data_IF_440591188528
#
_entry.id   IF_440591188528
#
_cell.length_a   1.000
_cell.length_b   1.000
_cell.length_c   1.000
_cell.angle_alpha   90.00
_cell.angle_beta   90.00
_cell.angle_gamma   90.00
#
_symmetry.space_group_name_H-M   'P 1'
#
loop_
_entity.id
_entity.type
_entity.pdbx_description
1 polymer ?
#
# COMPACT_ATOMS: atom_id res chain seq x y z
N UNK A 1 22.77 -21.74 1.84
CA UNK A 1 23.70 -20.62 1.89
C UNK A 1 22.84 -19.35 1.85
N UNK A 2 22.85 -19.05 2.48
CA UNK A 2 22.43 -17.48 3.14
C UNK A 2 23.28 -16.84 3.02
N UNK A 3 24.02 -16.11 2.07
CA UNK A 3 24.84 -15.13 1.92
C UNK A 3 24.31 -13.44 2.99
N UNK A 4 24.60 -13.50 4.04
CA UNK A 4 24.70 -12.43 4.40
C UNK A 4 24.17 -11.03 3.70
N UNK A 5 22.91 -11.18 3.58
CA UNK A 5 22.56 -9.64 2.58
C UNK A 5 22.55 -8.25 3.69
N UNK A 6 23.89 -7.76 3.13
CA UNK A 6 23.62 -6.47 3.66
C UNK A 6 22.65 -5.53 2.98
N UNK A 7 21.95 -4.85 4.22
CA UNK A 7 21.66 -3.90 4.38
C UNK A 7 21.74 -2.66 3.01
N UNK A 8 21.43 -2.05 1.99
CA UNK A 8 21.41 -0.77 1.74
C UNK A 8 21.50 0.32 2.65
N UNK A 9 22.50 1.45 2.50
CA UNK A 9 23.17 2.70 3.16
C UNK A 9 21.94 3.48 4.16
N UNK A 10 20.67 3.10 3.20
CA UNK A 10 19.46 3.77 3.49
C UNK A 10 19.14 3.32 3.99
N UNK A 11 19.07 2.01 4.96
CA UNK A 11 18.62 1.16 5.99
C UNK A 11 18.83 1.53 6.91
N UNK A 12 18.33 1.51 8.09
CA UNK A 12 18.64 1.52 9.66
C UNK A 12 18.23 0.37 10.30
N UNK A 13 18.39 -0.04 11.03
CA UNK A 13 17.65 -0.53 12.29
C UNK A 13 17.87 -0.14 13.34
N UNK A 14 17.06 -0.18 14.21
CA UNK A 14 17.13 1.03 15.57
C UNK A 14 16.79 0.33 16.93
N UNK A 15 17.74 -0.05 17.48
CA UNK A 15 17.66 -0.67 18.99
C UNK A 15 17.18 -0.04 19.85
N UNK A 16 17.98 1.37 20.10
CA UNK A 16 17.35 2.40 20.95
C UNK A 16 17.04 3.24 20.56
N UNK A 17 16.46 3.96 21.31
CA UNK A 17 15.60 5.03 21.13
C UNK A 17 16.54 6.56 21.07
N UNK A 18 17.68 6.66 21.52
CA UNK A 18 18.83 7.72 21.38
C UNK A 18 19.20 7.05 20.03
N UNK A 19 19.19 6.39 19.06
CA UNK A 19 19.69 6.28 17.40
C UNK A 19 18.69 6.91 16.67
N UNK A 20 17.15 6.86 17.27
CA UNK A 20 16.10 7.26 16.43
C UNK A 20 16.23 8.98 15.74
N UNK A 21 16.31 8.98 14.53
CA UNK A 21 15.48 10.66 14.89
C UNK A 21 14.46 11.03 15.04
N UNK A 22 14.12 12.46 15.41
CA UNK A 22 13.71 12.77 16.31
C UNK A 22 12.34 12.97 15.47
N UNK A 23 11.85 12.96 14.28
CA UNK A 23 11.12 12.99 14.06
C UNK A 23 10.47 11.38 13.70
N UNK A 24 11.20 10.61 13.42
CA UNK A 24 10.60 8.93 13.07
C UNK A 24 10.39 8.45 14.52
N UNK A 25 11.10 9.15 16.05
CA UNK A 25 11.23 8.11 17.06
C UNK A 25 9.40 7.73 17.39
N UNK A 26 8.47 8.64 17.04
CA UNK A 26 6.51 8.60 17.22
C UNK A 26 6.37 7.09 16.57
N UNK A 27 6.92 7.16 15.17
CA UNK A 27 6.83 5.68 14.38
C UNK A 27 7.25 4.36 15.46
N UNK A 28 8.86 4.72 15.42
CA UNK A 28 9.50 3.90 16.68
C UNK A 28 9.13 3.27 17.47
N UNK A 29 8.40 4.14 18.42
CA UNK A 29 7.53 3.63 19.46
C UNK A 29 6.45 2.63 19.26
N UNK A 30 6.13 2.76 17.82
CA UNK A 30 4.30 1.59 17.40
C UNK A 30 5.43 0.41 16.56
N UNK A 31 6.70 0.61 16.67
CA UNK A 31 7.34 0.19 15.39
C UNK A 31 6.44 -1.78 15.10
N UNK A 32 6.40 -2.20 16.52
CA UNK A 32 5.49 -3.62 16.39
C UNK A 32 4.17 -3.58 16.00
N UNK A 33 3.34 -2.34 15.98
CA UNK A 33 2.43 -1.94 14.98
C UNK A 33 2.10 -1.99 13.69
N UNK A 34 3.76 -1.55 13.54
CA UNK A 34 4.01 -1.19 11.68
C UNK A 34 4.39 -2.52 10.85
N UNK A 35 5.34 -3.48 12.07
CA UNK A 35 5.97 -4.71 11.68
C UNK A 35 6.04 -5.79 12.88
N UNK A 36 5.08 -6.28 13.45
CA UNK A 36 4.92 -7.32 14.38
C UNK A 36 6.51 -8.17 14.18
N UNK A 37 6.74 -8.70 13.32
CA UNK A 37 8.33 -8.92 13.22
C UNK A 37 9.73 -8.58 12.91
N UNK A 38 9.29 -6.69 13.89
CA UNK A 38 10.62 -5.72 13.51
C UNK A 38 11.69 -6.33 13.93
N UNK A 39 11.92 -7.10 15.24
CA UNK A 39 13.28 -7.61 16.04
C UNK A 39 13.45 -8.42 15.18
N UNK A 40 12.64 -9.38 14.13
CA UNK A 40 13.20 -10.60 13.38
C UNK A 40 14.07 -10.37 11.93
N UNK A 41 14.58 -8.64 12.34
CA UNK A 41 15.15 -8.10 10.81
C UNK A 41 15.05 -7.37 10.44
N UNK A 42 13.58 -6.63 10.71
CA UNK A 42 12.84 -5.72 9.07
C UNK A 42 13.87 -4.61 9.28
N UNK A 43 13.47 -4.42 7.93
CA UNK A 43 14.51 -3.40 7.39
C UNK A 43 13.37 -2.16 6.91
N UNK A 44 14.19 -1.09 7.03
CA UNK A 44 13.48 0.35 6.68
C UNK A 44 14.18 1.58 6.60
N UNK A 45 14.17 2.56 5.56
CA UNK A 45 15.10 3.81 5.73
C UNK A 45 13.88 4.35 6.48
N UNK A 46 14.56 5.67 6.42
CA UNK A 46 14.06 6.66 6.94
C UNK A 46 12.45 7.24 6.72
N UNK A 47 12.33 7.31 5.40
CA UNK A 47 11.53 7.57 4.87
C UNK A 47 10.20 6.98 4.94
N UNK A 48 10.46 5.55 5.14
CA UNK A 48 9.67 4.25 5.04
C UNK A 48 9.01 4.32 6.42
N UNK A 49 9.32 5.05 7.25
CA UNK A 49 8.84 5.11 8.60
C UNK A 49 7.41 5.67 8.43
N UNK A 50 7.30 6.85 7.73
CA UNK A 50 6.28 7.63 7.32
C UNK A 50 4.96 7.02 6.77
N UNK A 51 5.65 6.07 5.40
CA UNK A 51 4.38 5.54 4.76
C UNK A 51 3.99 4.32 4.79
N UNK A 52 4.59 3.47 5.83
CA UNK A 52 3.97 1.78 6.11
C UNK A 52 2.61 1.78 6.84
N UNK A 53 1.99 1.33 6.43
CA UNK A 53 0.48 1.07 6.58
C UNK A 53 0.49 0.04 7.66
N UNK A 54 -0.26 0.20 9.33
CA UNK A 54 0.19 -0.66 10.41
C UNK A 54 -0.47 -1.88 10.22
N UNK A 55 0.42 -3.15 10.45
CA UNK A 55 0.26 -4.43 10.24
C UNK A 55 -1.56 -4.89 10.38
N UNK A 56 -1.65 -4.10 11.60
CA UNK A 56 -3.50 -4.70 11.84
C UNK A 56 -4.53 -3.82 10.62
N UNK A 57 -4.02 -2.79 10.25
CA UNK A 57 -4.98 -2.10 9.26
C UNK A 57 -4.19 -2.68 7.72
N UNK A 58 -3.54 -3.26 7.41
CA UNK A 58 -2.87 -3.97 6.18
C UNK A 58 -3.67 -5.17 6.06
N UNK A 59 -3.52 -6.00 7.29
CA UNK A 59 -4.40 -7.29 7.02
C UNK A 59 -5.90 -7.22 6.93
N UNK A 60 -6.19 -6.33 8.06
CA UNK A 60 -7.70 -6.27 7.55
C UNK A 60 -7.92 -5.60 5.92
N UNK A 61 -7.65 -4.88 5.53
CA UNK A 61 -7.46 -4.24 3.84
C UNK A 61 -7.27 -5.76 3.02
N UNK A 62 -6.27 -6.39 3.26
CA UNK A 62 -6.33 -7.60 2.82
C UNK A 62 -6.84 -8.59 3.01
N UNK A 63 -7.87 -8.94 3.90
CA UNK A 63 -8.44 -9.44 4.18
C UNK A 63 -10.30 -9.52 3.34
N UNK A 64 -10.44 -7.98 3.70
CA UNK A 64 -11.47 -7.60 2.94
C UNK A 64 -11.58 -7.36 1.75
N UNK A 65 -10.34 -7.40 0.64
CA UNK A 65 -10.01 -7.32 -0.76
C UNK A 65 -10.12 -8.54 -0.59
N UNK A 66 -9.86 -9.41 -0.29
CA UNK A 66 -9.66 -11.04 -0.77
C UNK A 66 -11.27 -12.04 -0.60
N UNK A 67 -11.87 -11.09 0.52
CA UNK A 67 -13.53 -11.71 0.60
C UNK A 67 -14.41 -10.73 -0.41
N UNK A 68 -14.17 -10.17 -0.87
CA UNK A 68 -14.72 -9.16 -1.84
C UNK A 68 -14.56 -9.46 -2.87
N UNK A 69 -13.20 -9.55 -3.90
CA UNK A 69 -12.50 -9.57 -5.03
C UNK A 69 -13.82 -10.24 -5.80
N UNK A 70 -14.07 -10.36 -7.21
CA UNK A 70 -14.54 -11.25 -8.14
C UNK A 70 -13.74 -12.49 -8.15
N UNK A 71 -14.86 -13.57 -8.18
CA UNK A 71 -14.15 -14.96 -8.42
C UNK A 71 -13.08 -15.58 -9.37
N UNK A 72 -13.24 -14.61 -9.91
CA UNK A 72 -12.25 -14.80 -11.39
C UNK A 72 -10.97 -13.66 -11.46
N UNK A 73 -10.97 -12.86 -10.82
CA UNK A 73 -9.50 -12.24 -10.12
C UNK A 73 -8.88 -12.89 -9.09
N UNK A 74 -7.43 -12.78 -9.78
CA UNK A 74 -6.86 -14.12 -8.88
C UNK A 74 -5.23 -13.48 -8.75
N UNK A 75 -5.24 -12.21 -9.59
CA UNK A 75 -4.12 -11.23 -9.62
C UNK A 75 -3.82 -10.03 -8.54
N UNK A 76 -3.27 -9.41 -7.44
CA UNK A 76 -3.37 -8.55 -6.87
C UNK A 76 -1.82 -7.74 -7.72
N UNK A 77 -2.75 -6.04 -8.10
CA UNK A 77 -1.12 -5.66 -8.46
C UNK A 77 -1.59 -4.63 -6.91
N UNK A 78 -0.37 -4.16 -6.74
CA UNK A 78 0.11 -2.87 -5.60
C UNK A 78 1.26 -1.82 -6.29
N UNK A 79 0.56 -1.16 -6.93
CA UNK A 79 0.95 0.38 -7.26
C UNK A 79 2.23 0.54 -6.88
N UNK A 80 1.96 1.17 -5.17
CA UNK A 80 2.86 1.41 -4.75
C UNK A 80 3.34 1.07 -3.05
N UNK A 81 4.42 -0.20 -3.51
CA UNK A 81 4.64 -1.40 -2.36
C UNK A 81 5.18 -0.56 -1.08
N UNK A 82 5.92 0.40 -1.50
CA UNK A 82 6.90 1.00 -0.03
C UNK A 82 8.17 -0.21 0.62
N UNK A 83 7.87 -0.08 1.59
CA UNK A 83 8.88 -0.92 2.86
C UNK A 83 8.10 -2.79 2.45
N UNK A 84 6.32 -3.04 1.91
CA UNK A 84 5.54 -3.74 1.88
C UNK A 84 4.74 -4.52 2.38
N UNK A 85 4.36 -3.37 3.30
CA UNK A 85 3.32 -3.63 4.74
C UNK A 85 2.25 -4.01 4.21
N UNK A 86 1.37 -3.62 3.15
CA UNK A 86 0.24 -4.24 2.45
C UNK A 86 0.80 -5.39 1.43
N UNK A 87 1.82 -5.11 0.60
CA UNK A 87 1.94 -6.24 -0.41
C UNK A 87 2.29 -7.50 0.73
N UNK A 88 2.88 -7.79 1.90
CA UNK A 88 2.79 -8.61 2.89
C UNK A 88 1.78 -9.21 2.88
N UNK A 89 0.94 -8.37 3.51
CA UNK A 89 -0.46 -8.45 4.10
C UNK A 89 -1.76 -9.38 2.83
N UNK A 90 -0.99 -8.94 1.94
CA UNK A 90 -1.95 -9.44 0.27
C UNK A 90 -1.31 -10.78 0.21
N UNK A 91 -0.16 -10.87 0.21
CA UNK A 91 0.46 -12.68 0.18
C UNK A 91 0.54 -13.05 1.25
N UNK A 92 -0.50 -12.99 2.33
CA UNK A 92 -0.19 -13.54 3.19
C UNK A 92 -1.60 -14.26 3.53
N UNK A 93 -2.60 -13.14 2.91
CA UNK A 93 -4.09 -14.09 2.56
C UNK A 93 -4.43 -15.04 2.07
N UNK A 94 -3.33 -15.36 1.05
CA UNK A 94 -4.15 -17.09 0.59
C UNK A 94 -4.84 -16.87 -0.92
N UNK A 95 -5.30 -15.44 -0.89
CA UNK A 95 -6.33 -15.47 -1.72
C UNK A 95 -5.59 -15.19 -3.10
N UNK A 96 -4.48 -15.00 -3.60
CA UNK A 96 -3.58 -14.71 -4.63
C UNK A 96 -3.30 -15.54 -5.20
N UNK A 97 -2.79 -15.89 -6.87
CA UNK A 97 -1.88 -16.31 -7.40
C UNK A 97 -0.61 -16.05 -7.04
N UNK A 98 -0.57 -14.61 -7.52
CA UNK A 98 0.69 -13.87 -7.49
C UNK A 98 0.21 -12.62 -6.73
N UNK A 99 1.00 -11.50 -6.22
CA UNK A 99 1.09 -9.96 -6.12
C UNK A 99 1.91 -9.40 -7.11
N UNK A 100 1.75 -8.43 -8.10
CA UNK A 100 2.79 -7.97 -8.56
C UNK A 100 2.43 -6.61 -7.82
N UNK A 101 3.81 -6.17 -7.38
CA UNK A 101 4.86 -5.30 -6.06
C UNK A 101 5.31 -4.15 -7.12
N UNK A 102 5.28 -3.12 -7.31
CA UNK A 102 5.91 -1.54 -7.89
C UNK A 102 6.43 -1.24 -7.00
N UNK A 103 7.69 -0.25 -6.82
CA UNK A 103 8.34 0.65 -5.74
C UNK A 103 9.60 1.31 -6.63
N UNK A 104 9.40 2.53 -6.54
CA UNK A 104 9.83 3.34 -7.46
C UNK A 104 11.62 3.67 -7.10
N UNK A 105 11.77 3.73 -5.80
CA UNK A 105 12.99 3.71 -4.83
C UNK A 105 13.50 2.82 -4.73
N UNK A 106 14.75 2.32 -5.05
CA UNK A 106 15.51 0.99 -4.97
C UNK A 106 15.72 0.78 -3.46
N UNK A 107 16.27 1.35 -2.53
CA UNK A 107 16.44 1.09 -1.27
C UNK A 107 15.14 0.79 -0.69
N UNK A 108 13.84 1.11 -0.60
CA UNK A 108 12.62 0.75 -0.24
C UNK A 108 12.34 -0.54 -0.83
N UNK A 109 12.25 -0.38 -2.07
CA UNK A 109 12.14 -1.68 -2.72
C UNK A 109 13.00 -2.93 -1.82
N UNK A 110 13.96 -2.94 -2.16
CA UNK A 110 15.00 -4.15 -1.37
C UNK A 110 14.19 -4.07 0.38
N UNK A 111 14.14 -2.99 1.05
CA UNK A 111 13.46 -3.19 2.40
C UNK A 111 12.33 -4.23 1.89
N UNK A 112 11.23 -4.06 1.17
CA UNK A 112 10.06 -4.64 0.54
C UNK A 112 10.56 -6.32 0.80
N UNK A 113 11.54 -6.30 -0.40
CA UNK A 113 11.95 -7.79 -0.58
C UNK A 113 12.12 -8.91 0.78
N UNK A 114 13.37 -7.97 1.55
CA UNK A 114 13.98 -8.55 2.52
C UNK A 114 12.36 -9.00 3.56
N UNK A 115 11.59 -7.98 3.65
CA UNK A 115 10.58 -7.76 4.64
C UNK A 115 9.90 -8.93 4.33
N UNK A 116 9.57 -9.25 3.09
CA UNK A 116 8.71 -10.30 2.76
C UNK A 116 9.30 -11.73 2.72
N UNK A 117 10.84 -11.68 2.99
CA UNK A 117 11.15 -13.05 3.63
C UNK A 117 11.55 -13.05 4.66
N UNK A 118 11.51 -12.10 5.60
CA UNK A 118 11.37 -12.27 7.24
C UNK A 118 10.31 -12.77 7.58
N UNK A 119 9.21 -12.50 6.49
CA UNK A 119 7.61 -12.83 6.62
C UNK A 119 7.29 -14.07 5.98
N UNK A 120 8.36 -14.73 5.50
CA UNK A 120 7.91 -16.37 4.51
C UNK A 120 7.16 -16.21 3.72
N UNK A 121 7.12 -15.01 2.58
CA UNK A 121 5.94 -14.97 1.81
C UNK A 121 6.93 -14.34 0.33
N UNK A 122 7.63 -14.16 0.38
CA UNK A 122 9.06 -13.32 -1.05
C UNK A 122 8.25 -14.66 -2.09
N UNK A 123 8.40 -16.07 -2.13
CA UNK A 123 7.71 -16.43 -3.53
C UNK A 123 6.66 -16.04 -3.79
N UNK A 124 5.71 -15.90 -3.01
CA UNK A 124 4.29 -15.03 -3.88
C UNK A 124 4.46 -13.81 -4.25
N UNK A 125 5.34 -13.16 -4.50
CA UNK A 125 5.41 -11.83 -5.02
C UNK A 125 6.26 -11.66 -6.18
N UNK A 126 6.35 -10.84 -7.08
CA UNK A 126 6.45 -10.13 -8.25
C UNK A 126 7.01 -9.00 -7.85
N UNK A 127 8.23 -8.53 -8.25
CA UNK A 127 8.97 -7.32 -7.65
C UNK A 127 9.05 -6.63 -9.43
N UNK A 128 8.70 -5.16 -9.21
CA UNK A 128 9.01 -4.21 -9.92
C UNK A 128 9.81 -2.98 -9.82
N UNK A 129 10.82 -2.15 -10.39
CA UNK A 129 11.23 -1.06 -9.70
C UNK A 129 11.57 -0.47 -10.94
N UNK A 130 10.52 0.51 -10.24
CA UNK A 130 10.29 1.89 -11.35
C UNK A 130 8.90 2.93 -11.19
N UNK A 131 8.10 3.44 -12.47
CA UNK A 131 7.17 4.27 -11.92
C UNK A 131 6.43 3.63 -12.84
N UNK A 132 4.80 3.16 -11.62
CA UNK A 132 3.95 2.23 -11.42
C UNK A 132 2.98 3.02 -13.21
N UNK A 133 3.20 3.64 -13.27
CA UNK A 133 2.01 4.22 -14.56
C UNK A 133 2.66 3.19 -15.75
N UNK A 134 3.90 3.32 -16.07
CA UNK A 134 4.52 2.86 -16.93
C UNK A 134 5.15 1.04 -16.61
N UNK A 135 4.79 0.96 -15.80
CA UNK A 135 5.14 -0.44 -15.57
C UNK A 135 4.11 -1.46 -15.90
N UNK A 136 2.48 -0.58 -15.40
CA UNK A 136 1.25 -1.42 -15.71
C UNK A 136 0.88 -1.31 -16.87
N UNK A 137 1.21 -0.23 -17.59
CA UNK A 137 0.67 0.14 -18.84
C UNK A 137 1.67 -0.76 -20.37
N UNK A 138 3.30 -1.13 -19.50
CA UNK A 138 4.23 -2.00 -20.58
C UNK A 138 4.37 -3.39 -20.38
N UNK A 139 4.33 -3.82 -18.57
CA UNK A 139 4.97 -4.71 -18.60
C UNK A 139 3.57 -5.84 -18.11
N UNK A 140 2.72 -5.07 -17.31
CA UNK A 140 1.76 -5.37 -16.70
C UNK A 140 0.57 -6.41 -17.73
N UNK A 141 0.37 -5.35 -18.62
CA UNK A 141 -0.96 -5.08 -19.57
C UNK A 141 -1.34 -6.69 -19.72
N UNK A 142 -1.26 -7.77 -19.92
CA UNK A 142 -1.85 -9.28 -20.32
C UNK A 142 -2.59 -9.48 -18.62
N UNK A 143 -1.93 -9.22 -17.97
CA UNK A 143 -2.86 -9.46 -16.08
C UNK A 143 -4.12 -8.70 -16.49
N UNK A 144 -4.15 -7.61 -16.81
CA UNK A 144 -5.59 -6.85 -16.91
C UNK A 144 -7.16 -7.75 -16.55
N UNK A 145 -6.76 -8.50 -17.08
CA UNK A 145 -8.24 -9.33 -17.27
C UNK A 145 -8.24 -10.42 -15.99
N UNK A 146 -7.58 -10.05 -14.94
CA UNK A 146 -7.27 -11.15 -14.24
C UNK A 146 -6.86 -9.94 -12.76
N UNK A 147 -6.71 -9.09 -13.01
CA UNK A 147 -6.03 -8.14 -11.39
C UNK A 147 -7.13 -7.71 -10.71
N UNK A 148 -6.77 -7.44 -9.75
CA UNK A 148 -7.40 -6.10 -8.81
C UNK A 148 -5.96 -4.94 -8.60
N UNK A 149 -6.38 -3.98 -8.53
CA UNK A 149 -5.11 -3.13 -8.75
C UNK A 149 -5.52 -2.40 -6.70
N UNK A 150 -4.61 -2.66 -6.40
CA UNK A 150 -4.37 -1.28 -5.16
C UNK A 150 -3.20 0.07 -5.27
N UNK A 151 -3.68 0.51 -4.65
CA UNK A 151 -2.56 2.18 -4.46
C UNK A 151 -3.08 2.87 -3.26
N UNK A 152 -1.34 2.51 -2.60
CA UNK A 152 -1.20 3.31 -1.35
C UNK A 152 -0.48 5.06 -1.58
N UNK A 153 -0.88 5.76 -2.83
CA UNK A 153 -0.16 6.65 -3.22
C UNK A 153 0.76 7.71 -1.73
N UNK A 154 1.96 8.53 -2.50
CA UNK A 154 1.76 9.58 -1.52
C UNK A 154 1.39 10.50 -1.59
N UNK A 155 1.11 11.22 -0.01
CA UNK A 155 -0.57 12.30 0.17
C UNK A 155 0.03 13.90 -0.01
N UNK A 156 1.47 14.05 -0.41
CA UNK A 156 1.86 15.35 -0.24
C UNK A 156 2.52 16.08 1.52
N UNK A 157 2.96 14.82 2.34
CA UNK A 157 3.26 15.01 3.00
C UNK A 157 2.82 15.31 4.24
N UNK A 158 3.40 15.94 5.47
CA UNK A 158 2.54 15.67 6.96
C UNK A 158 1.74 16.56 7.15
N UNK A 159 1.62 17.89 5.86
CA UNK A 159 0.85 18.92 6.38
C UNK A 159 -0.97 18.61 5.72
N UNK A 160 -0.96 17.01 4.99
CA UNK A 160 -2.34 16.15 5.12
C UNK A 160 -3.48 16.11 6.06
N UNK A 161 -2.55 16.23 7.77
CA UNK A 161 -3.24 15.89 8.68
C UNK A 161 -3.69 17.25 9.41
N UNK A 162 -3.56 18.82 9.05
CA UNK A 162 -4.52 19.77 9.44
C UNK A 162 -5.53 19.68 8.57
N UNK A 163 -5.99 19.41 7.66
CA UNK A 163 -7.40 19.33 6.83
C UNK A 163 -8.33 19.18 7.49
N UNK A 164 -9.44 19.33 7.82
CA UNK A 164 -10.84 18.95 8.38
C UNK A 164 -11.35 18.36 7.24
N UNK A 165 -10.83 18.53 5.77
CA UNK A 165 -11.77 17.87 4.58
C UNK A 165 -10.19 17.85 3.63
N UNK A 166 -9.21 16.85 3.60
CA UNK A 166 -8.79 16.96 2.71
C UNK A 166 -8.92 16.75 1.20
N UNK A 167 -8.51 17.65 0.44
CA UNK A 167 -8.39 17.81 -1.20
C UNK A 167 -7.50 17.48 -1.80
N UNK A 168 -8.46 16.30 -2.73
CA UNK A 168 -7.44 15.14 -3.19
C UNK A 168 -6.86 16.03 -5.10
N UNK A 169 -8.12 17.05 -5.17
CA UNK A 169 -7.43 17.67 -6.23
C UNK A 169 -5.54 18.01 -6.50
N UNK A 170 -5.66 18.40 -5.44
CA UNK A 170 -4.51 18.98 -5.02
C UNK A 170 -3.24 18.06 -4.16
N UNK A 171 -3.42 16.83 -4.24
CA UNK A 171 -2.76 15.73 -3.47
C UNK A 171 -1.66 15.86 -4.67
N UNK A 172 -0.42 15.63 -3.94
CA UNK A 172 0.58 15.23 -4.61
C UNK A 172 1.22 13.84 -4.36
N UNK A 173 2.62 13.70 -5.39
CA UNK A 173 3.11 14.21 -6.82
C UNK A 173 1.50 13.39 -7.73
N UNK A 174 0.37 12.71 -6.99
CA UNK A 174 -1.11 12.56 -8.34
C UNK A 174 -2.12 12.89 -7.72
N UNK A 175 -3.22 13.31 -8.05
CA UNK A 175 -4.40 13.76 -8.05
C UNK A 175 -5.50 12.54 -7.75
N UNK A 176 -6.12 12.60 -7.26
CA UNK A 176 -7.13 11.66 -7.83
C UNK A 176 -7.64 11.26 -8.91
N UNK A 177 -8.01 12.72 -9.51
CA UNK A 177 -8.02 12.20 -11.13
C UNK A 177 -6.86 11.57 -12.11
N UNK A 178 -5.70 11.79 -11.92
CA UNK A 178 -4.52 11.50 -12.46
C UNK A 178 -4.36 9.75 -12.23
N UNK A 179 -4.82 9.33 -10.65
CA UNK A 179 -4.77 7.78 -10.09
C UNK A 179 -5.60 7.05 -10.81
N UNK A 180 -6.93 8.04 -10.46
CA UNK A 180 -7.37 7.34 -11.18
C UNK A 180 -8.17 6.32 -12.90
N UNK A 181 -8.01 7.69 -13.48
CA UNK A 181 -8.13 7.57 -14.77
C UNK A 181 -6.61 6.38 -15.48
N UNK A 182 -5.85 7.08 -14.67
CA UNK A 182 -4.36 5.82 -15.10
C UNK A 182 -4.81 4.37 -14.61
N UNK A 183 -5.22 4.21 -13.93
CA UNK A 183 -5.30 2.78 -12.95
C UNK A 183 -6.81 2.12 -13.62
N UNK A 184 -7.84 3.13 -14.25
CA UNK A 184 -9.01 2.50 -14.63
C UNK A 184 -8.84 1.87 -15.79
N UNK A 185 -7.49 2.15 -16.32
CA UNK A 185 -7.22 1.83 -17.97
C UNK A 185 -7.42 0.53 -18.03
N UNK A 186 -6.16 -0.28 -16.69
CA UNK A 186 -5.83 -1.21 -17.12
C UNK A 186 -6.79 -2.34 -15.89
N UNK A 187 -7.93 -1.94 -15.19
CA UNK A 187 -8.84 -2.55 -14.61
C UNK A 187 -9.70 -1.95 -14.14
N UNK A 188 -11.24 -2.31 -13.99
CA UNK A 188 -12.42 -1.49 -13.40
C UNK A 188 -11.98 -1.85 -11.99
N UNK A 189 -11.21 -2.76 -11.34
CA UNK A 189 -11.25 -3.05 -9.78
C UNK A 189 -10.03 -2.20 -9.32
N UNK A 190 -10.42 -0.94 -8.96
CA UNK A 190 -9.09 -0.44 -8.32
C UNK A 190 -9.68 0.17 -6.42
N UNK A 191 -8.84 -0.21 -5.83
CA UNK A 191 -9.01 0.49 -4.19
C UNK A 191 -8.05 1.20 -4.00
N UNK A 192 -8.17 2.30 -3.78
CA UNK A 192 -7.67 3.65 -3.32
C UNK A 192 -7.46 3.81 -2.02
N UNK A 193 -5.90 3.65 -1.14
CA UNK A 193 -5.80 4.03 0.46
C UNK A 193 -5.22 5.38 0.32
N UNK A 194 -5.99 6.07 0.66
CA UNK A 194 -6.13 7.83 0.91
C UNK A 194 -6.28 8.06 2.57
N UNK A 195 -5.88 9.34 2.73
CA UNK A 195 -5.85 9.85 3.92
C UNK A 195 -7.79 9.85 4.66
N UNK A 196 -7.97 9.65 5.86
CA UNK A 196 -8.78 9.77 6.02
C UNK A 196 -9.68 10.37 6.69
N UNK A 197 -9.36 12.07 5.93
CA UNK A 197 -10.52 12.91 5.76
C UNK A 197 -10.79 13.24 4.53
N UNK A 198 -9.90 12.66 3.34
CA UNK A 198 -10.54 13.01 2.04
C UNK A 198 -12.00 13.04 1.75
N UNK A 199 -12.37 14.05 0.65
CA UNK A 199 -13.43 14.27 0.21
C UNK A 199 -14.23 13.40 -0.11
N UNK A 200 -15.18 13.28 0.07
CA UNK A 200 -15.86 11.89 -0.38
C UNK A 200 -16.80 12.14 -1.50
N UNK A 201 -17.32 13.76 -1.30
CA UNK A 201 -17.92 14.23 -2.93
C UNK A 201 -16.89 13.95 -4.32
N UNK A 202 -15.42 14.15 -3.88
CA UNK A 202 -14.38 14.35 -4.90
C UNK A 202 -13.87 12.58 -5.57
N UNK A 203 -14.16 11.89 -4.60
CA UNK A 203 -14.30 10.38 -4.48
C UNK A 203 -15.36 9.57 -5.18
N UNK A 204 -16.76 10.26 -5.01
CA UNK A 204 -17.67 9.91 -5.56
C UNK A 204 -18.32 10.20 -7.07
N UNK A 205 -17.48 11.70 -7.47
CA UNK A 205 -16.95 12.28 -8.74
C UNK A 205 -16.24 11.17 -9.44
N UNK A 206 -15.61 10.27 -9.17
CA UNK A 206 -14.97 9.29 -9.89
C UNK A 206 -15.92 7.94 -10.33
N UNK A 207 -17.06 7.61 -9.89
CA UNK A 207 -18.11 6.70 -9.82
C UNK A 207 -18.28 6.81 -11.52
N UNK A 208 -18.56 5.64 -11.71
CA UNK A 208 -18.88 5.39 -13.34
C UNK A 208 -20.21 4.44 -13.09
N UNK A 209 -21.30 4.65 -13.68
CA UNK A 209 -22.32 3.71 -14.26
C UNK A 209 -23.49 3.34 -13.56
N UNK A 210 -23.63 4.01 -12.62
CA UNK A 210 -24.14 4.11 -11.12
C UNK A 210 -24.18 2.86 -10.74
N UNK A 211 -22.68 2.49 -10.41
CA UNK A 211 -21.75 1.22 -9.79
C UNK A 211 -21.10 1.59 -8.32
N UNK A 212 -21.92 1.26 -7.39
CA UNK A 212 -21.65 1.87 -5.69
C UNK A 212 -19.85 1.51 -6.13
N UNK A 213 -19.48 2.50 -5.47
CA UNK A 213 -17.93 2.47 -4.89
C UNK A 213 -17.85 2.42 -3.31
N UNK A 214 -18.20 1.31 -2.40
CA UNK A 214 -17.86 1.64 -1.06
C UNK A 214 -16.52 2.19 -0.76
N UNK A 215 -16.85 3.25 0.59
CA UNK A 215 -15.56 3.76 1.54
C UNK A 215 -15.93 3.06 2.83
N UNK A 216 -14.70 2.40 3.34
CA UNK A 216 -14.45 2.19 4.46
C UNK A 216 -13.51 2.93 4.75
N UNK A 217 -13.81 3.22 6.24
CA UNK A 217 -12.60 3.65 7.25
C UNK A 217 -11.82 2.35 8.18
N UNK A 218 -9.99 2.84 8.00
CA UNK A 218 -9.74 1.59 8.98
C UNK A 218 -9.36 2.35 10.52
N UNK A 219 -9.83 1.55 11.61
CA UNK A 219 -9.50 2.50 12.53
C UNK A 219 -8.39 1.46 13.60
N UNK A 220 -7.70 2.39 14.46
CA UNK A 220 -7.13 1.23 15.27
C UNK A 220 -6.80 2.30 16.45
N UNK A 221 -7.17 1.49 17.65
CA UNK A 221 -7.30 2.21 18.91
C UNK A 221 -8.30 3.38 19.11
N UNK A 222 -9.56 3.13 18.84
CA UNK A 222 -10.23 3.95 18.58
C UNK A 222 -10.24 5.68 17.49
N UNK A 223 -9.33 5.34 16.45
CA UNK A 223 -8.62 6.78 16.14
C UNK A 223 -8.79 6.33 14.12
N UNK A 224 -9.73 6.55 13.36
CA UNK A 224 -9.79 6.38 12.01
C UNK A 224 -7.73 6.75 11.42
N UNK A 225 -7.53 5.92 10.99
CA UNK A 225 -6.10 6.08 10.20
C UNK A 225 -5.93 6.50 8.94
N UNK A 226 -6.99 5.72 7.97
CA UNK A 226 -6.75 6.24 6.84
C UNK A 226 -8.28 5.55 6.40
N UNK A 227 -8.85 6.00 4.53
CA UNK A 227 -9.92 4.90 4.25
C UNK A 227 -9.62 4.78 2.93
N UNK A 228 -10.27 3.38 3.10
CA UNK A 228 -10.13 3.21 1.46
C UNK A 228 -11.63 3.30 0.28
N UNK A 229 -11.09 3.63 -0.43
CA UNK A 229 -12.28 3.11 -1.29
C UNK A 229 -12.15 2.46 -2.63
N UNK A 230 -13.39 1.79 -2.73
CA UNK A 230 -13.21 0.13 -3.52
C UNK A 230 -14.21 0.49 -4.74
N UNK A 231 -13.43 0.92 -6.32
CA UNK A 231 -14.24 0.62 -7.66
C UNK A 231 -14.40 -0.40 -7.92
N UNK A 232 -15.23 -0.31 -8.85
CA UNK A 232 -15.62 -1.38 -9.42
C UNK A 232 -16.49 -3.02 -9.33
N UNK A 233 -17.42 -1.84 -8.21
CA UNK A 233 -18.66 -3.03 -7.97
C UNK A 233 -18.51 -3.99 -6.74
N UNK A 234 -17.04 -3.89 -5.89
CA UNK A 234 -17.13 -4.49 -5.06
C UNK A 234 -18.11 -4.77 -4.17
N UNK A 235 -18.61 -5.94 -3.78
CA UNK A 235 -19.90 -6.11 -2.59
C UNK A 235 -19.14 -6.34 -1.09
N UNK A 236 -18.73 -5.47 -0.18
CA UNK A 236 -18.59 -5.33 1.20
C UNK A 236 -19.63 -6.11 1.85
N UNK A 237 -20.43 -5.87 1.95
CA UNK A 237 -22.01 -6.10 2.80
C UNK A 237 -22.56 -7.19 1.96
#
# INVERSE_FOLDING_TARGET
MSGDEEPPPEVHHYEDRGQVPWDIQNYWSQRYDLFSKYDDGVWLTDDAWFGVTPEPVATKIADQIASSAPTDRKVLVDAFAGAGGNTIAFARSGHWKRVYAIEKDPAVLRCAQHNAEVYGVADKITWFQGDCFEIIKSQLKDLAPYSVLFASPPWGGPGYRSASVFDLRTMEPYSLKTLYTEFSLFTPYVILYLPRTSDLNQLAGMVKDNSPAPVMHYCMRGASKALCIFYGGFQLF
#
